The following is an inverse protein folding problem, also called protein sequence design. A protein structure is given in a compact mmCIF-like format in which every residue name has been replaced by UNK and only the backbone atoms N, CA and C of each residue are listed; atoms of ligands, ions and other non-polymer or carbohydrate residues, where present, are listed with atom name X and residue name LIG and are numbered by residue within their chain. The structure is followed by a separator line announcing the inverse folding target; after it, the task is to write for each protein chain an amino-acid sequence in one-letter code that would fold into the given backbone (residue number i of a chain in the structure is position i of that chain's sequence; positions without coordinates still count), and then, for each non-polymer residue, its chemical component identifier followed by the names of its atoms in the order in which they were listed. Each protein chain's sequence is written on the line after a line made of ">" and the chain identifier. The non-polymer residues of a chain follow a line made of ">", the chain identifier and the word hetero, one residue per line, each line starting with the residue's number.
data_IF_047447080981
#
_entry.id   IF_047447080981
#
_cell.length_a   1.000
_cell.length_b   1.000
_cell.length_c   1.000
_cell.angle_alpha   90.00
_cell.angle_beta   90.00
_cell.angle_gamma   90.00
#
_symmetry.space_group_name_H-M   'P 1'
#
loop_
_entity.id
_entity.type
_entity.pdbx_description
1 polymer ?
#
# COMPACT_ATOMS: atom_id res chain seq x y z
N UNK A 1 -56.59 -13.42 6.18
CA UNK A 1 -55.96 -12.95 5.56
C UNK A 1 -54.42 -12.78 6.14
N UNK A 2 -54.24 -12.47 5.31
CA UNK A 2 -52.86 -12.89 6.06
C UNK A 2 -52.14 -11.49 6.39
N UNK A 3 -51.99 -11.62 7.27
CA UNK A 3 -51.48 -10.86 7.66
C UNK A 3 -50.67 -10.51 7.25
N UNK A 4 -50.66 -9.42 7.02
CA UNK A 4 -49.47 -9.22 6.74
C UNK A 4 -48.78 -9.14 7.86
N UNK A 5 -48.03 -9.89 7.23
CA UNK A 5 -46.43 -9.37 8.12
C UNK A 5 -46.01 -7.82 7.36
N UNK A 6 -46.00 -7.32 8.28
CA UNK A 6 -45.35 -6.25 8.27
C UNK A 6 -43.65 -6.74 7.57
N UNK A 7 -43.20 -6.08 6.69
CA UNK A 7 -41.65 -5.97 6.29
C UNK A 7 -41.26 -5.77 7.23
N UNK A 8 -40.04 -6.39 8.01
CA UNK A 8 -39.02 -5.70 8.82
C UNK A 8 -38.68 -5.30 8.09
N UNK A 9 -38.53 -4.01 8.62
CA UNK A 9 -37.77 -2.40 7.93
C UNK A 9 -36.40 -2.62 8.36
N UNK A 10 -35.69 -2.27 7.31
CA UNK A 10 -33.83 -2.48 6.73
C UNK A 10 -33.47 -2.14 7.99
N UNK A 11 -34.33 -1.06 8.48
CA UNK A 11 -33.75 -0.21 9.51
C UNK A 11 -33.69 -0.73 11.03
N UNK A 12 -35.32 -1.78 11.04
CA UNK A 12 -35.06 -2.42 12.00
C UNK A 12 -34.06 -3.72 12.48
N UNK A 13 -33.78 -4.30 11.53
CA UNK A 13 -32.38 -5.01 10.96
C UNK A 13 -31.30 -4.10 11.34
N UNK A 14 -30.70 -3.45 11.02
CA UNK A 14 -29.46 -2.30 10.99
C UNK A 14 -29.57 -2.19 12.32
N UNK A 15 -30.63 -1.50 13.09
CA UNK A 15 -30.55 -1.11 14.49
C UNK A 15 -29.99 -2.27 15.58
N UNK A 16 -31.02 -3.41 15.00
CA UNK A 16 -30.71 -4.68 15.98
C UNK A 16 -29.02 -5.27 15.82
N UNK A 17 -28.27 -5.32 14.74
CA UNK A 17 -27.49 -6.16 14.19
C UNK A 17 -26.35 -4.79 14.23
N UNK A 18 -26.34 -3.87 14.59
CA UNK A 18 -25.07 -2.76 13.84
C UNK A 18 -23.91 -2.80 14.76
N UNK A 19 -24.04 -3.16 15.81
CA UNK A 19 -22.59 -3.74 16.37
C UNK A 19 -22.23 -4.69 15.57
N UNK A 20 -22.90 -6.11 15.05
CA UNK A 20 -21.96 -7.30 14.45
C UNK A 20 -21.88 -6.56 12.89
N UNK A 21 -22.32 -5.59 12.59
CA UNK A 21 -22.09 -4.76 10.93
C UNK A 21 -21.09 -4.38 11.45
N UNK A 22 -20.65 -3.59 12.42
CA UNK A 22 -19.35 -2.35 12.32
C UNK A 22 -18.39 -3.05 12.92
N UNK A 23 -18.35 -4.37 14.04
CA UNK A 23 -17.68 -5.71 13.45
C UNK A 23 -16.76 -6.00 12.83
N UNK A 24 -17.97 -6.54 11.80
CA UNK A 24 -17.71 -7.27 10.94
C UNK A 24 -17.02 -6.44 9.52
N UNK A 25 -16.95 -5.07 9.56
CA UNK A 25 -16.50 -4.31 8.63
C UNK A 25 -15.38 -4.26 9.27
N UNK A 26 -14.91 -3.65 10.35
CA UNK A 26 -13.45 -3.61 11.04
C UNK A 26 -12.80 -4.98 10.84
N UNK A 27 -13.49 -6.06 11.01
CA UNK A 27 -12.78 -7.65 10.58
C UNK A 27 -12.23 -7.53 9.50
N UNK A 28 -13.37 -7.40 8.10
CA UNK A 28 -12.87 -7.33 7.07
C UNK A 28 -11.85 -6.33 6.34
N UNK A 29 -11.78 -5.21 6.96
CA UNK A 29 -11.00 -3.88 6.62
C UNK A 29 -9.10 -4.37 7.26
N UNK A 30 -9.46 -5.31 8.04
CA UNK A 30 -8.07 -5.95 8.67
C UNK A 30 -7.95 -6.93 7.43
N UNK A 31 -8.73 -8.07 7.47
CA UNK A 31 -8.28 -8.43 6.59
C UNK A 31 -7.59 -8.31 4.98
N UNK A 32 -8.36 -7.07 4.59
CA UNK A 32 -8.01 -6.53 3.35
C UNK A 32 -6.24 -5.71 3.47
N UNK A 33 -6.14 -5.37 4.75
CA UNK A 33 -4.55 -4.52 4.91
C UNK A 33 -3.96 -5.63 4.99
N UNK A 34 -3.84 -6.94 5.06
CA UNK A 34 -2.77 -7.81 5.50
C UNK A 34 -2.69 -8.82 4.43
N UNK A 35 -4.18 -8.76 3.73
CA UNK A 35 -3.75 -9.64 2.57
C UNK A 35 -3.28 -8.57 1.12
N UNK A 36 -3.37 -7.46 1.07
CA UNK A 36 -3.04 -6.48 0.21
C UNK A 36 -1.33 -6.96 0.90
N UNK A 37 -0.74 -6.33 1.62
CA UNK A 37 0.62 -6.41 1.80
C UNK A 37 1.11 -8.10 1.66
N UNK A 38 0.51 -8.99 1.86
CA UNK A 38 0.96 -10.03 1.33
C UNK A 38 1.18 -10.36 0.00
N UNK A 39 -0.13 -10.22 -0.97
CA UNK A 39 -0.20 -9.97 -2.38
C UNK A 39 0.93 -8.94 -2.97
N UNK A 40 1.20 -8.13 -2.46
CA UNK A 40 2.02 -7.42 -3.15
C UNK A 40 3.84 -8.11 -2.96
N UNK A 41 4.32 -8.53 -1.51
CA UNK A 41 5.45 -9.25 -1.55
C UNK A 41 5.52 -10.35 -2.14
N UNK A 42 4.42 -11.07 -2.36
CA UNK A 42 3.78 -12.37 -3.29
C UNK A 42 4.62 -12.15 -4.93
N UNK A 43 4.10 -10.86 -5.16
CA UNK A 43 4.53 -10.63 -6.61
C UNK A 43 5.70 -9.94 -6.42
N UNK A 44 6.14 -9.29 -5.76
CA UNK A 44 7.46 -8.84 -5.98
C UNK A 44 8.53 -9.98 -6.13
N UNK A 45 8.14 -10.90 -5.34
CA UNK A 45 9.27 -12.45 -5.44
C UNK A 45 9.04 -13.21 -5.92
N UNK A 46 7.83 -13.20 -7.17
CA UNK A 46 7.98 -14.18 -7.81
C UNK A 46 7.95 -13.16 -8.99
N UNK A 47 7.49 -12.45 -9.67
CA UNK A 47 7.49 -11.83 -10.77
C UNK A 47 8.08 -10.39 -11.30
N UNK A 48 9.06 -10.12 -10.43
CA UNK A 48 10.33 -8.99 -10.14
C UNK A 48 11.17 -8.83 -11.58
N UNK A 49 10.98 -7.65 -11.77
CA UNK A 49 12.17 -7.23 -12.92
C UNK A 49 13.54 -6.92 -12.40
N UNK A 50 14.79 -6.56 -12.09
CA UNK A 50 15.30 -5.85 -11.49
C UNK A 50 15.76 -4.86 -12.64
N UNK A 51 15.47 -3.21 -12.32
CA UNK A 51 15.75 -2.27 -12.98
C UNK A 51 16.43 -1.15 -12.54
N UNK A 52 17.45 -0.08 -13.25
CA UNK A 52 17.81 0.81 -11.89
C UNK A 52 17.07 2.13 -12.13
N UNK A 53 17.06 2.59 -10.76
CA UNK A 53 16.58 3.91 -10.86
C UNK A 53 17.73 4.73 -10.37
N UNK A 54 17.11 6.41 -10.11
CA UNK A 54 18.08 7.46 -9.56
C UNK A 54 17.37 7.76 -8.33
N UNK A 55 17.84 8.26 -7.74
CA UNK A 55 17.82 9.14 -6.45
C UNK A 55 17.45 10.29 -6.89
N UNK A 56 16.32 11.03 -6.21
CA UNK A 56 15.62 12.02 -6.62
C UNK A 56 15.55 12.94 -5.30
N UNK A 57 15.37 14.25 -5.41
CA UNK A 57 15.23 15.04 -3.82
C UNK A 57 13.69 14.90 -3.77
N UNK A 58 13.49 13.94 -2.95
CA UNK A 58 12.34 13.43 -2.67
C UNK A 58 12.01 13.06 -1.12
N UNK A 59 12.32 13.47 -0.16
CA UNK A 59 12.22 12.89 1.34
C UNK A 59 10.66 12.66 2.07
N UNK A 60 11.33 11.32 2.50
CA UNK A 60 10.20 10.78 2.96
C UNK A 60 10.80 10.50 4.61
N UNK A 61 10.05 11.51 5.40
CA UNK A 61 10.51 11.43 6.95
C UNK A 61 9.72 10.09 7.65
N UNK A 62 10.62 9.80 8.62
CA UNK A 62 10.51 8.44 9.64
C UNK A 62 9.92 9.14 10.98
N UNK A 63 8.30 8.61 11.29
CA UNK A 63 8.48 8.80 12.59
C UNK A 63 7.02 10.12 12.86
N UNK A 64 6.82 9.68 14.07
CA UNK A 64 5.99 11.30 14.45
C UNK A 64 6.53 11.90 15.05
N UNK A 65 7.70 12.28 15.83
CA UNK A 65 8.70 12.99 16.65
C UNK A 65 9.23 14.25 15.63
N UNK A 66 8.77 15.48 16.20
CA UNK A 66 8.60 16.62 15.42
C UNK A 66 9.95 17.22 15.84
N UNK A 67 10.81 16.44 16.61
CA UNK A 67 12.42 16.48 16.71
C UNK A 67 13.42 15.18 16.12
N UNK A 68 12.48 14.00 15.27
CA UNK A 68 13.24 12.95 14.26
C UNK A 68 13.22 13.90 13.04
N UNK A 69 14.71 14.56 12.42
CA UNK A 69 14.44 14.34 11.27
C UNK A 69 15.06 13.95 10.16
N UNK A 70 15.12 12.24 10.58
CA UNK A 70 15.36 11.11 9.67
C UNK A 70 14.66 10.68 8.76
N UNK A 71 14.91 10.72 7.53
CA UNK A 71 14.60 10.78 6.63
C UNK A 71 15.54 9.71 5.27
N UNK A 72 14.29 9.00 4.41
CA UNK A 72 14.99 8.47 3.25
C UNK A 72 14.61 9.44 1.80
N UNK A 73 15.74 8.99 0.96
CA UNK A 73 15.15 9.83 -0.13
C UNK A 73 14.63 9.14 -1.19
N UNK A 74 13.53 9.64 -1.91
CA UNK A 74 12.73 8.36 -3.21
C UNK A 74 13.95 8.12 -4.25
N UNK A 75 13.42 7.19 -4.90
CA UNK A 75 14.19 6.87 -6.46
C UNK A 75 13.13 7.15 -7.49
N UNK A 76 13.25 7.09 -8.60
CA UNK A 76 12.63 6.89 -9.80
C UNK A 76 12.67 6.51 -10.61
N UNK A 77 12.01 5.29 -11.71
CA UNK A 77 12.17 4.53 -12.42
C UNK A 77 11.40 4.76 -13.80
N UNK A 78 11.58 4.48 -15.08
CA UNK A 78 10.88 5.02 -16.08
C UNK A 78 10.40 2.95 -16.92
N UNK A 79 9.57 2.86 -16.94
CA UNK A 79 8.89 1.75 -17.85
C UNK A 79 7.80 1.92 -18.61
N UNK A 80 8.26 1.80 -19.97
CA UNK A 80 7.03 2.12 -21.16
C UNK A 80 7.02 3.80 -20.78
N UNK A 81 7.90 4.60 -20.90
CA UNK A 81 7.74 5.75 -20.70
C UNK A 81 6.78 6.84 -19.86
N UNK A 82 6.46 5.37 -18.97
CA UNK A 82 5.78 6.29 -17.39
C UNK A 82 6.64 6.29 -16.48
N UNK A 83 6.81 7.31 -15.91
CA UNK A 83 7.95 7.07 -14.28
C UNK A 83 7.29 6.74 -13.16
N UNK A 84 7.63 6.04 -12.44
CA UNK A 84 7.15 5.60 -11.27
C UNK A 84 8.36 5.91 -9.88
N UNK A 85 7.56 5.68 -8.80
CA UNK A 85 8.95 6.22 -7.50
C UNK A 85 8.62 5.06 -6.78
N UNK A 86 9.57 5.12 -5.73
CA UNK A 86 9.73 4.24 -4.02
C UNK A 86 10.41 5.07 -3.40
N UNK A 87 10.12 3.96 -2.02
CA UNK A 87 10.98 4.84 -0.81
C UNK A 87 12.40 3.89 -1.07
N UNK A 88 13.36 4.71 -1.11
CA UNK A 88 14.68 3.84 -0.63
C UNK A 88 14.98 3.06 0.11
N UNK A 89 14.45 3.70 1.56
CA UNK A 89 14.37 3.28 2.66
C UNK A 89 16.01 3.39 3.07
N UNK A 90 16.56 4.23 2.78
CA UNK A 90 18.01 4.63 3.13
C UNK A 90 18.50 5.58 2.93
N UNK A 91 19.00 6.57 4.32
CA UNK A 91 19.25 7.96 4.12
C UNK A 91 20.88 8.29 3.51
N UNK A 92 21.45 7.56 3.24
CA UNK A 92 22.87 7.38 2.89
C UNK A 92 23.03 7.70 1.54
N UNK A 93 22.21 7.60 0.51
CA UNK A 93 21.89 7.90 -0.88
C UNK A 93 22.10 9.24 -1.01
N UNK A 94 22.95 9.60 -2.34
CA UNK A 94 23.11 10.71 -2.68
C UNK A 94 21.92 11.17 -3.39
N UNK A 95 21.85 12.21 -4.07
CA UNK A 95 20.87 12.83 -5.08
C UNK A 95 21.76 12.82 -6.60
N UNK A 96 21.04 11.77 -7.44
CA UNK A 96 21.57 11.29 -8.52
C UNK A 96 22.38 9.96 -8.49
N UNK A 97 22.52 9.18 -7.67
CA UNK A 97 22.90 7.99 -7.39
C UNK A 97 22.26 6.64 -8.04
N UNK A 98 22.59 6.10 -8.80
CA UNK A 98 21.91 4.83 -9.14
C UNK A 98 21.96 3.73 -8.60
N UNK A 99 20.52 3.41 -8.28
CA UNK A 99 20.57 2.14 -7.53
C UNK A 99 19.45 0.98 -7.95
N UNK A 100 19.57 -0.19 -7.67
CA UNK A 100 18.99 -1.18 -7.88
C UNK A 100 18.00 -1.66 -7.38
N UNK A 101 16.63 -1.43 -8.47
CA UNK A 101 15.59 -1.82 -8.01
C UNK A 101 14.80 -2.82 -8.38
N UNK A 102 13.51 -3.52 -8.14
CA UNK A 102 12.72 -4.34 -8.82
C UNK A 102 11.40 -4.02 -8.62
N UNK A 103 10.42 -4.17 -9.72
CA UNK A 103 9.02 -3.91 -10.07
C UNK A 103 8.32 -5.14 -10.35
N UNK A 104 6.93 -5.27 -10.57
CA UNK A 104 6.26 -6.00 -10.73
C UNK A 104 5.91 -5.51 -12.25
N UNK A 105 6.25 -6.76 -13.05
CA UNK A 105 5.83 -6.07 -14.53
C UNK A 105 4.57 -5.77 -15.05
N UNK A 106 3.66 -5.93 -14.55
CA UNK A 106 1.96 -5.79 -14.69
C UNK A 106 1.33 -4.63 -14.06
N UNK A 107 2.39 -4.18 -12.68
CA UNK A 107 1.94 -3.41 -11.67
C UNK A 107 3.15 -2.63 -11.05
N UNK A 108 3.77 -1.85 -11.87
CA UNK A 108 5.21 -0.86 -10.94
C UNK A 108 5.00 -0.18 -10.38
N UNK A 109 3.86 0.02 -9.99
CA UNK A 109 3.68 0.74 -8.54
C UNK A 109 4.20 -0.04 -7.10
N UNK A 110 4.27 -1.44 -7.39
CA UNK A 110 4.69 -2.33 -6.62
C UNK A 110 6.32 -2.51 -7.13
N UNK A 111 7.28 -1.79 -6.60
CA UNK A 111 7.96 -1.70 -6.33
C UNK A 111 9.09 -1.61 -5.27
N UNK A 112 10.23 -2.27 -5.09
CA UNK A 112 11.35 -1.80 -3.60
C UNK A 112 12.60 -2.08 -4.24
N UNK A 113 13.65 -1.37 -3.15
CA UNK A 113 15.24 -1.54 -3.48
C UNK A 113 15.26 -2.67 -3.42
N UNK A 114 16.04 -4.00 -4.47
CA UNK A 114 16.87 -4.99 -4.65
C UNK A 114 17.88 -4.98 -3.56
N UNK A 115 17.30 -6.32 -2.65
CA UNK A 115 18.01 -7.02 -1.44
C UNK A 115 20.20 -6.98 -2.08
#
# INVERSE_FOLDING_TARGET
>A
MSKLQKPISLLFLLRKYYVLIFVFGIFCFWIFEIGYRNFKSYFLVSNSIPCKAVIINEKNYYGNSPVSKEFSYSYSFKVEGTIYKGNSNESTYKLGDTILIEYVSFYPNFNRPKP
#
